data_IF_729330000455
#
_entry.id   IF_729330000455
#
_cell.length_a   1.000
_cell.length_b   1.000
_cell.length_c   1.000
_cell.angle_alpha   90.00
_cell.angle_beta   90.00
_cell.angle_gamma   90.00
#
_symmetry.space_group_name_H-M   'P 1'
#
loop_
_entity.id
_entity.type
_entity.pdbx_description
1 polymer ?
#
# COMPACT_ATOMS: atom_id res chain seq x y z
N UNK A 1 16.01 -48.18 57.28
CA UNK A 1 15.60 -47.98 56.06
C UNK A 1 14.39 -48.09 55.50
N UNK A 2 13.41 -47.52 55.42
CA UNK A 2 11.98 -47.92 55.17
C UNK A 2 10.84 -47.42 54.85
N UNK A 3 11.48 -45.77 54.51
CA UNK A 3 10.59 -44.97 54.36
C UNK A 3 10.39 -44.44 52.76
N UNK A 4 11.19 -44.80 51.87
CA UNK A 4 11.12 -44.02 50.75
C UNK A 4 9.94 -44.61 49.57
N UNK A 5 9.46 -45.79 49.70
CA UNK A 5 8.92 -46.45 48.94
C UNK A 5 7.57 -46.08 48.98
N UNK A 6 6.67 -45.93 49.93
CA UNK A 6 5.61 -45.38 49.98
C UNK A 6 5.26 -44.24 49.62
N UNK A 7 6.52 -43.49 49.33
CA UNK A 7 6.21 -41.87 48.94
C UNK A 7 6.22 -42.08 47.69
N UNK A 8 7.02 -42.74 46.73
CA UNK A 8 7.04 -43.03 45.21
C UNK A 8 5.82 -43.75 44.95
N UNK A 9 5.16 -44.43 45.44
CA UNK A 9 3.79 -45.06 45.12
C UNK A 9 2.96 -44.04 45.54
N UNK A 10 2.77 -43.11 46.22
CA UNK A 10 1.70 -42.29 46.64
C UNK A 10 2.07 -41.37 45.14
N UNK A 11 2.88 -40.38 45.33
CA UNK A 11 3.17 -39.65 44.14
C UNK A 11 3.11 -39.91 42.50
N UNK A 12 3.36 -41.02 42.21
CA UNK A 12 3.03 -41.77 41.43
C UNK A 12 1.38 -41.98 41.16
N UNK A 13 0.68 -42.42 42.08
CA UNK A 13 -0.50 -42.39 42.34
C UNK A 13 -1.76 -40.92 41.62
N UNK A 14 -1.22 -40.18 42.69
CA UNK A 14 -0.95 -38.16 42.55
C UNK A 14 -1.12 -38.06 41.49
N UNK A 15 -0.16 -38.32 40.45
CA UNK A 15 -0.03 -38.17 39.26
C UNK A 15 -0.45 -38.96 38.36
N UNK A 16 -1.10 -39.96 38.73
CA UNK A 16 -2.02 -41.01 37.71
C UNK A 16 -3.07 -39.63 37.91
N UNK A 17 -3.50 -39.82 38.82
CA UNK A 17 -5.27 -39.06 39.16
C UNK A 17 -5.28 -38.22 38.52
N UNK A 18 -4.28 -36.86 38.39
CA UNK A 18 -3.83 -35.90 37.95
C UNK A 18 -4.07 -36.46 36.49
N UNK A 19 -3.53 -37.11 35.19
CA UNK A 19 -3.74 -37.31 33.85
C UNK A 19 -5.39 -37.94 34.05
N UNK A 20 -6.10 -38.24 34.55
CA UNK A 20 -7.10 -39.38 34.63
C UNK A 20 -8.53 -37.22 34.60
N UNK A 21 -8.19 -36.63 35.07
CA UNK A 21 -9.10 -35.83 35.72
C UNK A 21 -8.46 -35.06 34.87
N UNK A 22 -7.73 -34.98 33.84
CA UNK A 22 -7.34 -33.77 32.67
C UNK A 22 -8.02 -34.25 31.49
N UNK A 23 -9.27 -35.16 31.82
CA UNK A 23 -10.25 -36.06 30.22
C UNK A 23 -11.32 -36.17 30.86
N UNK A 24 -11.94 -35.02 31.19
CA UNK A 24 -13.53 -35.44 31.09
C UNK A 24 -13.87 -34.58 30.28
N UNK A 25 -14.31 -36.22 29.18
CA UNK A 25 -15.04 -36.23 27.71
C UNK A 25 -16.58 -35.58 27.81
N UNK A 26 -17.19 -34.90 29.23
CA UNK A 26 -18.45 -34.76 29.15
C UNK A 26 -18.59 -33.03 29.12
N UNK A 27 -17.88 -32.25 29.23
CA UNK A 27 -17.89 -30.84 28.37
C UNK A 27 -19.10 -31.35 27.07
N UNK A 28 -20.15 -30.81 27.32
CA UNK A 28 -21.39 -30.99 26.44
C UNK A 28 -20.57 -29.30 25.21
N UNK A 29 -19.81 -29.46 24.44
CA UNK A 29 -19.51 -28.58 23.39
C UNK A 29 -20.86 -27.76 23.01
N UNK A 30 -21.45 -26.97 23.74
CA UNK A 30 -21.88 -25.85 22.96
C UNK A 30 -20.98 -25.29 22.28
N UNK A 31 -20.89 -25.71 20.66
CA UNK A 31 -19.99 -24.83 19.61
C UNK A 31 -20.41 -23.17 20.02
N UNK A 32 -19.04 -22.37 21.06
CA UNK A 32 -19.16 -20.96 21.01
C UNK A 32 -19.83 -20.62 19.83
N UNK A 33 -20.98 -19.57 19.76
CA UNK A 33 -21.30 -18.93 18.69
C UNK A 33 -20.52 -18.25 18.41
N UNK A 34 -19.90 -18.85 17.50
CA UNK A 34 -18.80 -17.67 16.78
C UNK A 34 -19.45 -16.50 15.99
N UNK A 35 -19.39 -15.44 16.81
CA UNK A 35 -19.44 -14.39 16.54
C UNK A 35 -18.83 -13.97 15.40
N UNK A 36 -18.83 -14.47 14.25
CA UNK A 36 -18.19 -13.52 13.20
C UNK A 36 -19.06 -12.28 13.04
N UNK A 37 -18.23 -11.52 14.00
CA UNK A 37 -18.52 -9.61 13.33
C UNK A 37 -17.63 -10.00 11.69
N UNK A 38 -18.70 -9.83 10.72
CA UNK A 38 -18.25 -9.57 9.66
C UNK A 38 -17.15 -8.47 9.59
N UNK A 39 -16.11 -8.63 9.56
CA UNK A 39 -15.28 -7.59 9.53
C UNK A 39 -14.95 -7.02 7.85
N UNK A 40 -16.05 -6.93 7.54
CA UNK A 40 -16.13 -6.04 6.25
C UNK A 40 -15.37 -4.93 6.01
N UNK A 41 -14.50 -5.61 4.71
CA UNK A 41 -13.53 -4.39 4.39
C UNK A 41 -14.38 -3.50 4.16
N UNK A 42 -13.93 -2.01 3.85
CA UNK A 42 -14.25 -0.93 3.08
C UNK A 42 -14.88 -1.21 1.70
N UNK A 43 -15.99 -0.63 1.55
CA UNK A 43 -16.06 -1.14 0.09
C UNK A 43 -16.57 0.49 -0.77
N UNK A 44 -15.18 0.17 -1.92
CA UNK A 44 -15.24 1.64 -2.83
C UNK A 44 -15.98 0.91 -3.99
N UNK A 45 -16.92 2.26 -4.63
CA UNK A 45 -17.58 1.81 -5.73
C UNK A 45 -17.52 2.17 -6.56
N UNK A 46 -16.75 2.49 -7.74
CA UNK A 46 -17.10 3.70 -8.97
C UNK A 46 -17.49 3.10 -9.92
N UNK A 47 -18.02 4.12 -10.62
CA UNK A 47 -18.89 4.53 -12.01
C UNK A 47 -18.35 5.71 -12.86
N UNK A 48 -17.69 4.43 -13.70
CA UNK A 48 -17.31 5.83 -15.09
C UNK A 48 -18.41 6.24 -15.83
N UNK A 49 -19.66 6.18 -15.47
CA UNK A 49 -20.54 6.42 -16.73
C UNK A 49 -20.59 5.79 -17.98
N UNK A 50 -19.73 4.65 -18.06
CA UNK A 50 -20.00 4.06 -19.31
C UNK A 50 -18.27 4.02 -20.39
N UNK A 51 -17.55 4.80 -19.87
CA UNK A 51 -16.04 4.88 -20.24
C UNK A 51 -15.21 4.52 -19.95
N UNK A 52 -14.26 3.88 -20.62
CA UNK A 52 -13.27 2.77 -20.53
C UNK A 52 -11.85 3.85 -20.05
N UNK A 53 -11.93 2.62 -19.23
CA UNK A 53 -10.79 3.32 -18.15
C UNK A 53 -9.21 3.25 -19.21
N UNK A 54 -8.14 4.38 -19.61
CA UNK A 54 -7.39 4.22 -20.19
C UNK A 54 -6.10 4.39 -19.32
N UNK A 55 -4.70 4.28 -20.34
CA UNK A 55 -3.53 4.06 -19.27
C UNK A 55 -3.53 6.27 -19.13
N UNK A 56 -3.72 6.65 -20.00
CA UNK A 56 -3.32 8.37 -20.13
C UNK A 56 -4.42 8.66 -21.06
N UNK A 57 -5.21 9.90 -20.45
CA UNK A 57 -5.06 10.73 -19.41
C UNK A 57 -6.79 9.99 -18.89
N UNK A 58 -6.69 10.38 -17.21
CA UNK A 58 -7.57 10.15 -16.53
C UNK A 58 -9.33 10.60 -17.59
N UNK A 59 -9.83 9.57 -17.00
CA UNK A 59 -11.42 9.53 -17.14
C UNK A 59 -11.80 10.44 -16.00
N UNK A 60 -13.28 11.11 -16.25
CA UNK A 60 -14.54 11.44 -15.19
C UNK A 60 -14.69 9.98 -14.81
N UNK A 61 -14.64 10.14 -13.37
CA UNK A 61 -15.80 8.86 -13.03
C UNK A 61 -16.33 9.84 -11.47
N UNK A 62 -17.30 8.63 -11.02
CA UNK A 62 -17.86 8.80 -9.35
C UNK A 62 -16.95 8.13 -8.79
N UNK A 63 -17.11 8.33 -7.35
CA UNK A 63 -16.21 7.24 -6.23
C UNK A 63 -16.99 7.21 -5.20
N UNK A 64 -17.72 6.69 -4.09
CA UNK A 64 -18.25 6.63 -2.95
C UNK A 64 -17.14 5.39 -2.56
N UNK A 65 -16.91 5.65 -0.87
CA UNK A 65 -16.38 5.20 -0.44
C UNK A 65 -17.36 4.71 0.85
N UNK A 66 -17.35 3.01 1.67
CA UNK A 66 -18.61 2.95 2.39
C UNK A 66 -17.93 2.08 3.35
N UNK A 67 -18.37 2.20 4.32
CA UNK A 67 -17.72 0.28 5.43
C UNK A 67 -19.38 0.42 6.07
N UNK A 68 -19.65 -0.73 6.22
CA UNK A 68 -20.75 -1.32 6.58
C UNK A 68 -22.06 0.05 6.39
N UNK A 69 -22.97 0.26 6.75
CA UNK A 69 -23.97 1.50 6.71
C UNK A 69 -23.57 2.82 6.76
N UNK A 70 -22.06 3.17 6.53
CA UNK A 70 -21.72 4.51 6.63
C UNK A 70 -20.78 4.77 5.79
N UNK A 71 -21.40 5.90 4.76
CA UNK A 71 -20.44 6.31 3.73
C UNK A 71 -19.79 7.48 4.23
N UNK A 72 -18.30 7.64 3.91
CA UNK A 72 -17.15 8.43 4.39
C UNK A 72 -17.03 8.98 3.34
N UNK A 73 -16.55 9.30 1.83
CA UNK A 73 -17.00 9.63 0.67
C UNK A 73 -17.65 9.38 -0.35
N UNK A 74 -17.75 10.20 -0.96
CA UNK A 74 -18.73 10.39 -2.12
C UNK A 74 -18.66 11.79 -3.18
N UNK A 75 -18.10 11.49 -4.45
CA UNK A 75 -17.23 12.84 -4.72
C UNK A 75 -17.16 12.18 -6.54
N UNK A 76 -16.63 13.07 -6.95
CA UNK A 76 -15.65 12.96 -8.64
C UNK A 76 -14.81 12.75 -8.40
N UNK A 77 -13.96 11.88 -9.40
CA UNK A 77 -12.32 11.21 -9.41
C UNK A 77 -12.45 11.60 -10.96
N UNK A 78 -10.99 11.46 -11.37
CA UNK A 78 -10.18 10.95 -12.05
C UNK A 78 -10.06 9.75 -12.55
N UNK A 79 -9.68 8.83 -12.80
CA UNK A 79 -9.32 7.68 -13.21
C UNK A 79 -8.15 6.79 -14.36
N UNK A 80 -7.67 6.30 -14.37
CA UNK A 80 -6.85 5.69 -15.44
C UNK A 80 -6.15 4.50 -14.46
N UNK A 81 -5.35 3.38 -15.85
CA UNK A 81 -4.97 2.53 -15.34
C UNK A 81 -3.38 3.07 -14.87
N UNK A 82 -2.94 1.92 -14.51
CA UNK A 82 -1.81 2.48 -13.88
C UNK A 82 -0.60 1.12 -13.83
N UNK A 83 0.88 2.04 -14.20
CA UNK A 83 2.01 0.73 -13.82
C UNK A 83 2.85 1.24 -15.35
N UNK A 84 3.65 0.15 -15.23
CA UNK A 84 3.95 -0.18 -16.27
C UNK A 84 3.91 -2.02 -17.35
N UNK A 85 4.63 -2.22 -16.82
CA UNK A 85 4.34 -3.96 -17.25
C UNK A 85 3.23 -4.79 -16.53
N UNK A 86 2.94 -3.96 -15.59
CA UNK A 86 1.88 -4.52 -14.85
C UNK A 86 0.08 -4.20 -15.21
N UNK A 87 0.38 -3.43 -16.04
CA UNK A 87 -0.57 -2.79 -17.07
C UNK A 87 -1.06 -4.13 -17.88
N UNK A 88 0.12 -4.87 -18.05
CA UNK A 88 -0.30 -6.52 -19.15
C UNK A 88 -1.38 -7.54 -18.29
N UNK A 89 -1.29 -6.82 -16.97
CA UNK A 89 -1.95 -7.97 -16.04
C UNK A 89 -3.63 -8.19 -15.96
N UNK A 90 -4.33 -9.32 -15.91
CA UNK A 90 -5.57 -9.05 -16.15
C UNK A 90 -6.40 -8.27 -14.74
N UNK A 91 -5.83 -8.11 -13.26
CA UNK A 91 -6.20 -7.53 -12.40
C UNK A 91 -5.39 -6.28 -12.64
N UNK A 92 -6.32 -4.92 -13.23
CA UNK A 92 -5.47 -3.40 -13.28
C UNK A 92 -5.17 -2.73 -11.96
N UNK A 93 -3.88 -2.08 -11.72
CA UNK A 93 -3.83 -1.05 -10.83
C UNK A 93 -4.69 0.41 -11.23
N UNK A 94 -5.05 1.45 -10.47
CA UNK A 94 -5.91 2.36 -10.89
C UNK A 94 -4.81 3.62 -10.28
N UNK A 95 -4.48 4.44 -11.11
CA UNK A 95 -4.49 6.31 -10.46
C UNK A 95 -5.66 7.01 -10.37
N UNK A 96 -5.58 7.25 -9.45
CA UNK A 96 -6.84 8.30 -8.77
C UNK A 96 -6.07 10.04 -8.50
N UNK A 97 -7.55 10.69 -9.12
CA UNK A 97 -7.38 11.87 -8.49
C UNK A 97 -8.89 12.50 -7.63
N UNK A 98 -8.90 12.72 -6.73
CA UNK A 98 -10.12 13.42 -6.09
C UNK A 98 -10.52 14.97 -6.68
N UNK A 99 -11.45 15.16 -7.00
CA UNK A 99 -12.15 16.25 -7.97
C UNK A 99 -13.44 17.05 -6.86
N UNK A 100 -13.34 18.15 -7.58
CA UNK A 100 -14.70 18.91 -7.19
C UNK A 100 -15.60 18.99 -8.16
N UNK A 101 -16.98 19.56 -7.77
CA UNK A 101 -17.81 19.79 -9.00
C UNK A 101 -17.56 20.34 -10.12
N UNK A 102 -16.63 21.22 -10.25
CA UNK A 102 -15.99 21.40 -11.56
C UNK A 102 -15.41 20.44 -12.26
N UNK A 103 -15.08 19.75 -11.77
CA UNK A 103 -13.90 18.91 -12.73
C UNK A 103 -12.18 19.47 -11.62
N UNK A 104 -11.87 20.07 -11.34
CA UNK A 104 -10.78 20.60 -10.23
C UNK A 104 -10.20 19.66 -9.55
N UNK A 105 -8.77 19.52 -9.82
CA UNK A 105 -8.42 19.02 -7.69
C UNK A 105 -9.22 19.26 -6.61
N UNK A 106 -9.27 18.11 -5.52
CA UNK A 106 -9.75 18.45 -4.48
C UNK A 106 -9.09 17.79 -3.58
N UNK A 107 -8.14 18.22 -2.55
CA UNK A 107 -8.01 17.45 -1.65
C UNK A 107 -8.37 17.04 -0.42
N UNK A 108 -8.44 15.47 -0.23
CA UNK A 108 -9.14 14.95 0.92
C UNK A 108 -8.34 14.21 1.81
N UNK A 109 -9.35 14.04 3.17
CA UNK A 109 -8.62 12.97 3.71
C UNK A 109 -9.36 11.82 3.69
N UNK A 110 -8.73 10.75 3.34
CA UNK A 110 -9.47 9.45 3.10
C UNK A 110 -8.55 8.64 4.32
N UNK A 111 -9.33 7.80 4.62
CA UNK A 111 -8.78 6.53 5.29
C UNK A 111 -7.75 6.67 7.36
N UNK A 112 -8.25 8.61 7.27
CA UNK A 112 -7.25 8.82 8.28
C UNK A 112 -5.97 9.17 8.01
N UNK A 113 -5.92 9.30 6.43
CA UNK A 113 -4.35 9.51 6.05
C UNK A 113 -4.82 11.15 5.89
N UNK A 114 -3.36 11.87 5.55
CA UNK A 114 -3.12 13.23 5.26
C UNK A 114 -4.23 13.48 4.15
N UNK A 115 -4.40 14.92 4.08
CA UNK A 115 -5.36 15.49 3.11
C UNK A 115 -4.30 15.34 1.78
N UNK A 116 -5.05 15.07 0.49
CA UNK A 116 -4.31 14.77 -0.69
C UNK A 116 -5.64 14.55 -1.54
N UNK A 117 -5.14 14.93 -3.10
CA UNK A 117 -5.97 14.48 -4.32
C UNK A 117 -5.71 13.46 -5.57
N UNK A 118 -4.48 12.78 -4.74
CA UNK A 118 -3.38 12.11 -5.77
C UNK A 118 -3.52 10.67 -4.52
N UNK A 119 -4.24 9.68 -5.54
CA UNK A 119 -4.59 7.94 -4.76
C UNK A 119 -4.34 7.03 -5.88
N UNK A 120 -3.75 5.62 -4.92
CA UNK A 120 -4.05 4.72 -6.00
C UNK A 120 -4.70 3.27 -5.01
N UNK A 121 -4.98 2.80 -6.53
CA UNK A 121 -5.87 1.88 -6.13
C UNK A 121 -4.92 0.62 -7.00
N UNK A 122 -3.93 -0.20 -5.80
CA UNK A 122 -2.86 -1.30 -6.07
C UNK A 122 -3.98 -2.60 -6.22
N UNK A 123 -3.84 -3.16 -7.12
CA UNK A 123 -4.40 -4.86 -7.31
C UNK A 123 -2.91 -5.79 -7.67
N UNK A 124 -2.70 -6.16 -6.66
CA UNK A 124 -1.67 -7.06 -6.43
C UNK A 124 -1.79 -8.33 -6.55
N UNK A 125 -1.73 -8.49 -8.17
CA UNK A 125 -1.85 -9.71 -9.14
C UNK A 125 -0.75 -10.60 -8.96
N UNK A 126 0.15 -10.81 -9.14
CA UNK A 126 2.06 -11.31 -9.00
C UNK A 126 1.89 -11.80 -7.45
N UNK A 127 1.45 -10.83 -6.46
CA UNK A 127 1.64 -11.23 -4.96
C UNK A 127 0.56 -12.07 -4.87
N UNK A 128 0.84 -13.47 -4.58
CA UNK A 128 0.26 -14.69 -3.70
C UNK A 128 -0.15 -14.36 -2.43
N UNK A 129 -0.18 -13.55 -1.58
CA UNK A 129 0.14 -12.85 -0.60
C UNK A 129 -1.23 -12.16 -0.20
N UNK A 130 -1.10 -10.58 -0.98
CA UNK A 130 -1.64 -9.55 -1.39
C UNK A 130 -1.14 -8.79 -0.59
N UNK A 131 -0.40 -8.70 0.65
CA UNK A 131 0.01 -8.21 1.62
C UNK A 131 1.34 -7.55 1.63
N UNK A 132 2.13 -8.40 0.49
CA UNK A 132 3.86 -7.62 0.83
C UNK A 132 4.30 -6.46 0.49
N UNK A 133 3.15 -5.27 0.23
CA UNK A 133 3.29 -3.93 0.10
C UNK A 133 2.75 -3.58 1.07
N UNK A 134 1.46 -3.57 1.75
CA UNK A 134 1.48 -3.04 3.04
C UNK A 134 2.24 -3.35 4.31
N UNK A 135 2.80 -4.71 4.34
CA UNK A 135 3.28 -5.39 4.85
C UNK A 135 4.59 -4.20 5.60
N UNK A 136 5.60 -4.19 3.99
CA UNK A 136 6.59 -3.23 4.08
C UNK A 136 6.93 -2.13 4.09
N UNK A 137 5.39 -1.62 3.80
CA UNK A 137 5.41 0.10 4.51
C UNK A 137 4.85 0.38 5.66
N UNK A 138 4.07 -0.65 6.20
CA UNK A 138 3.83 -0.66 7.31
C UNK A 138 4.78 -0.66 8.99
N UNK A 139 5.69 -1.85 8.25
CA UNK A 139 6.95 -2.37 8.97
C UNK A 139 8.07 -0.93 8.64
N UNK A 140 7.95 -0.09 7.79
CA UNK A 140 8.98 1.29 7.59
C UNK A 140 8.36 2.20 8.45
N UNK A 141 7.09 2.35 8.26
CA UNK A 141 6.45 3.56 9.64
C UNK A 141 6.68 3.13 10.71
N UNK A 142 7.19 2.12 11.17
CA UNK A 142 6.99 1.27 12.74
C UNK A 142 8.24 1.76 13.00
N UNK A 143 9.46 1.37 12.39
CA UNK A 143 10.67 2.22 12.64
C UNK A 143 11.14 3.74 12.08
N UNK A 144 9.54 4.15 12.30
CA UNK A 144 10.07 5.65 11.98
C UNK A 144 10.60 6.37 10.69
N UNK A 145 10.79 5.77 9.54
CA UNK A 145 10.60 5.72 8.26
C UNK A 145 9.26 5.73 7.68
N UNK A 146 9.38 7.42 6.52
CA UNK A 146 8.18 7.24 5.88
C UNK A 146 7.75 6.22 5.01
N UNK A 147 6.69 5.66 4.61
CA UNK A 147 6.34 5.46 3.67
C UNK A 147 4.74 4.86 3.21
N UNK A 148 4.33 4.95 1.74
CA UNK A 148 3.13 5.41 1.85
C UNK A 148 1.76 4.51 2.77
N UNK A 149 1.27 5.10 3.62
CA UNK A 149 -0.03 4.55 4.03
C UNK A 149 -1.03 4.01 3.10
N UNK A 150 -1.72 2.84 3.88
CA UNK A 150 -2.59 1.99 2.93
C UNK A 150 -4.05 1.78 3.39
N UNK A 151 -4.73 1.21 3.00
CA UNK A 151 -6.04 0.74 3.49
C UNK A 151 -6.38 -0.54 2.67
N UNK A 152 -6.54 -1.51 3.28
CA UNK A 152 -7.29 -3.21 2.46
C UNK A 152 -8.78 -2.57 2.13
N UNK A 153 -8.88 -2.63 1.18
CA UNK A 153 -10.80 -2.36 0.56
C UNK A 153 -11.21 -3.06 -0.54
N UNK A 154 -12.37 -3.59 -0.96
CA UNK A 154 -13.14 -4.14 -2.01
C UNK A 154 -13.41 -3.14 -3.07
N UNK A 155 -13.25 -3.52 -4.12
CA UNK A 155 -13.74 -2.88 -5.48
C UNK A 155 -14.50 -2.75 -5.89
N UNK A 156 -15.28 -1.92 -6.37
CA UNK A 156 -16.34 -2.42 -7.46
C UNK A 156 -16.19 -1.16 -8.57
N UNK A 157 -16.33 -1.69 -9.87
CA UNK A 157 -16.35 -0.78 -10.77
C UNK A 157 -17.90 -0.80 -12.21
N UNK A 158 -18.58 -0.13 -11.95
CA UNK A 158 -20.01 -0.21 -12.82
C UNK A 158 -20.52 -1.74 -12.26
N UNK A 159 -20.66 -1.83 -11.02
CA UNK A 159 -21.44 -2.63 -10.23
C UNK A 159 -20.54 -4.08 -10.43
N UNK A 160 -19.61 -4.28 -11.21
CA UNK A 160 -18.73 -5.42 -11.59
C UNK A 160 -17.50 -5.70 -9.83
N UNK A 161 -17.74 -6.62 -9.06
CA UNK A 161 -16.69 -6.67 -8.33
C UNK A 161 -15.43 -7.20 -8.73
N UNK A 162 -14.62 -6.42 -8.70
CA UNK A 162 -12.69 -6.30 -8.86
C UNK A 162 -11.99 -7.33 -8.02
N UNK A 163 -12.45 -7.23 -6.60
CA UNK A 163 -11.67 -8.16 -5.63
C UNK A 163 -11.35 -7.13 -4.28
N UNK A 164 -10.27 -7.57 -3.94
CA UNK A 164 -9.67 -6.94 -2.77
C UNK A 164 -8.53 -6.31 -3.61
N UNK A 165 -8.17 -5.21 -2.97
CA UNK A 165 -7.42 -3.97 -3.73
C UNK A 165 -6.52 -3.22 -2.17
N UNK A 166 -5.57 -2.49 -2.42
CA UNK A 166 -4.80 -1.90 -1.42
C UNK A 166 -4.90 -0.50 -2.05
N UNK A 167 -5.99 0.58 -1.37
CA UNK A 167 -5.64 1.72 -1.38
C UNK A 167 -4.28 2.80 -0.39
N UNK A 168 -3.99 3.15 -1.02
CA UNK A 168 -2.91 4.07 -0.52
C UNK A 168 -2.32 4.94 -1.20
N UNK A 169 -1.22 6.02 -0.28
CA UNK A 169 -0.95 7.40 -0.67
C UNK A 169 0.00 7.31 -2.23
N UNK A 170 -0.43 7.97 -3.03
CA UNK A 170 0.50 8.22 -3.64
C UNK A 170 2.09 9.01 -3.51
N UNK A 171 3.12 8.17 -3.57
CA UNK A 171 4.65 9.23 -3.06
C UNK A 171 4.11 10.57 -3.88
N UNK A 172 4.41 11.63 -3.21
CA UNK A 172 4.11 13.37 -3.60
C UNK A 172 4.94 14.14 -2.51
N UNK A 173 5.52 14.88 -3.33
CA UNK A 173 6.17 15.41 -2.30
C UNK A 173 5.24 16.99 -1.58
N UNK A 174 5.13 16.50 -0.08
CA UNK A 174 4.14 17.06 0.55
C UNK A 174 4.39 16.75 2.12
N UNK A 175 3.98 17.69 2.96
CA UNK A 175 4.54 17.75 4.23
C UNK A 175 3.81 16.25 4.94
N UNK A 176 2.67 16.58 4.40
CA UNK A 176 2.03 15.09 4.46
C UNK A 176 2.57 13.79 4.90
N UNK A 177 3.36 13.41 3.25
CA UNK A 177 3.85 12.88 2.49
C UNK A 177 5.75 12.65 2.46
N UNK A 178 6.38 12.83 1.52
CA UNK A 178 7.59 13.37 1.61
C UNK A 178 8.36 14.93 1.74
N UNK A 179 8.36 14.85 3.28
CA UNK A 179 8.32 16.38 3.12
C UNK A 179 10.15 17.46 2.56
N UNK A 180 9.92 17.45 1.62
CA UNK A 180 11.42 17.95 1.32
C UNK A 180 10.92 19.48 0.93
N UNK A 181 11.95 20.54 0.88
CA UNK A 181 11.80 21.71 0.25
C UNK A 181 11.40 21.71 -1.49
N UNK A 182 10.72 23.07 -1.59
CA UNK A 182 10.82 23.34 -3.10
C UNK A 182 11.95 24.13 -3.43
N UNK A 183 12.61 23.89 -4.83
CA UNK A 183 13.08 24.66 -5.07
C UNK A 183 12.69 25.46 -6.11
N UNK A 184 12.77 26.86 -5.77
CA UNK A 184 12.99 28.56 -6.72
C UNK A 184 13.40 28.19 -8.21
N UNK A 185 13.32 28.98 -9.02
CA UNK A 185 14.27 29.10 -10.16
C UNK A 185 15.64 29.49 -9.65
N UNK A 186 15.47 30.87 -8.75
CA UNK A 186 16.98 31.53 -8.64
C UNK A 186 17.78 30.61 -7.51
N UNK A 187 17.12 29.44 -6.43
CA UNK A 187 17.95 29.00 -5.95
C UNK A 187 18.71 27.67 -6.71
N UNK A 188 19.91 28.11 -7.33
CA UNK A 188 20.71 27.58 -8.20
C UNK A 188 21.85 27.81 -7.54
N UNK A 189 22.34 28.18 -6.28
CA UNK A 189 23.81 27.91 -6.11
C UNK A 189 24.01 27.96 -4.51
N UNK A 190 24.93 27.68 -3.96
CA UNK A 190 25.41 27.87 -2.39
C UNK A 190 24.51 27.08 -1.29
N UNK A 191 24.09 27.84 -0.12
CA UNK A 191 23.06 26.53 0.70
C UNK A 191 22.00 26.60 -0.50
N UNK A 192 21.32 27.85 -0.69
CA UNK A 192 19.63 27.58 -1.07
C UNK A 192 20.03 26.30 -2.69
N UNK A 193 20.57 25.68 -2.71
CA UNK A 193 20.94 24.77 -3.78
C UNK A 193 20.81 23.10 -3.10
N UNK A 194 21.16 23.28 -1.64
CA UNK A 194 20.76 22.14 -1.07
C UNK A 194 19.52 21.52 -0.81
N UNK A 195 18.56 22.08 -1.36
CA UNK A 195 17.02 21.22 -1.08
C UNK A 195 16.83 19.77 -1.63
N UNK A 196 15.53 20.01 -1.66
CA UNK A 196 14.86 18.82 -1.73
C UNK A 196 15.10 17.65 -2.90
N UNK A 197 16.07 16.80 -2.82
CA UNK A 197 15.98 15.48 -3.73
C UNK A 197 15.30 14.30 -3.43
N UNK A 198 14.48 13.76 -4.65
CA UNK A 198 14.13 12.18 -4.59
C UNK A 198 14.76 11.98 -5.51
N UNK A 199 15.65 10.75 -5.39
CA UNK A 199 16.31 9.75 -5.97
C UNK A 199 15.66 8.46 -6.11
N UNK A 200 15.73 7.75 -7.09
CA UNK A 200 14.82 6.66 -7.76
C UNK A 200 15.92 5.72 -8.35
N UNK A 201 15.47 4.06 -7.80
CA UNK A 201 16.47 3.31 -8.61
C UNK A 201 14.94 2.47 -9.08
N UNK A 202 14.81 2.50 -10.45
CA UNK A 202 14.09 1.88 -11.78
C UNK A 202 14.02 2.15 -13.12
N UNK A 203 13.09 1.86 -13.61
CA UNK A 203 13.32 1.80 -15.43
C UNK A 203 13.67 3.47 -15.88
N UNK A 204 13.68 3.82 -16.30
CA UNK A 204 13.42 4.65 -17.54
C UNK A 204 12.54 5.05 -17.80
N UNK A 205 11.52 3.89 -17.57
CA UNK A 205 9.98 4.13 -18.52
C UNK A 205 8.81 5.56 -17.49
N UNK A 206 9.18 6.64 -18.03
CA UNK A 206 8.41 7.92 -17.06
C UNK A 206 9.26 9.03 -17.03
N UNK A 207 10.73 8.55 -17.53
CA UNK A 207 11.38 9.77 -17.28
C UNK A 207 11.33 10.92 -18.37
N UNK A 208 11.00 12.42 -17.84
CA UNK A 208 10.28 13.78 -18.96
C UNK A 208 11.59 13.41 -19.68
N UNK A 209 12.66 13.30 -19.58
CA UNK A 209 14.23 13.76 -20.43
C UNK A 209 15.09 12.92 -21.21
N UNK A 210 14.70 11.74 -21.76
CA UNK A 210 14.65 10.66 -22.92
C UNK A 210 14.90 10.10 -22.69
N UNK A 211 15.69 8.72 -24.10
CA UNK A 211 15.63 7.50 -23.74
C UNK A 211 16.72 6.73 -23.11
N UNK A 212 16.23 5.69 -21.93
CA UNK A 212 17.52 5.32 -21.00
C UNK A 212 18.19 5.99 -20.06
N UNK A 213 19.15 5.76 -19.79
CA UNK A 213 19.73 6.47 -18.55
C UNK A 213 20.90 7.48 -19.25
N UNK A 214 20.59 8.65 -18.85
CA UNK A 214 21.74 9.90 -19.73
C UNK A 214 22.04 10.53 -18.70
N UNK A 215 22.99 11.39 -18.75
CA UNK A 215 23.47 12.49 -17.92
C UNK A 215 23.07 13.78 -17.84
N UNK A 216 21.36 13.55 -17.83
CA UNK A 216 20.72 14.46 -17.56
C UNK A 216 19.77 13.99 -16.57
N UNK A 217 18.87 12.89 -16.49
CA UNK A 217 18.42 11.72 -15.79
C UNK A 217 18.67 11.31 -14.75
N UNK A 218 20.02 10.78 -14.80
CA UNK A 218 20.53 9.89 -14.07
C UNK A 218 22.26 10.13 -13.81
N UNK A 219 22.50 9.60 -12.41
CA UNK A 219 24.13 8.82 -12.28
C UNK A 219 24.46 7.53 -11.92
N UNK A 220 25.22 6.83 -12.74
CA UNK A 220 25.95 5.60 -12.47
C UNK A 220 26.72 5.38 -10.96
N UNK A 221 26.16 4.59 -10.11
CA UNK A 221 26.66 4.45 -9.00
C UNK A 221 28.09 3.50 -9.20
N UNK A 222 29.13 4.34 -7.88
CA UNK A 222 30.50 3.87 -8.37
C UNK A 222 30.47 2.56 -7.31
N UNK A 223 29.30 1.95 -7.16
CA UNK A 223 29.39 0.66 -6.49
C UNK A 223 28.39 -0.81 -7.61
N UNK A 224 29.03 -1.79 -7.57
CA UNK A 224 28.10 -2.44 -8.93
C UNK A 224 27.15 -3.16 -7.68
N UNK A 225 26.39 -3.86 -8.38
CA UNK A 225 24.92 -5.20 -7.69
C UNK A 225 25.41 -6.14 -6.96
N UNK A 226 25.31 -6.69 -5.69
CA UNK A 226 25.57 -7.34 -5.89
C UNK A 226 25.41 -9.04 -6.31
N UNK A 227 26.44 -9.80 -7.02
CA UNK A 227 26.50 -10.74 -7.45
C UNK A 227 26.58 -10.04 -9.28
N UNK A 228 26.72 -8.66 -9.53
CA UNK A 228 27.23 -8.66 -10.84
C UNK A 228 27.65 -9.54 -11.80
N UNK A 229 26.64 -10.10 -12.62
CA UNK A 229 26.94 -10.62 -14.15
C UNK A 229 27.16 -9.55 -15.40
N UNK A 230 28.10 -9.67 -16.46
CA UNK A 230 28.13 -9.33 -17.84
C UNK A 230 28.01 -7.23 -17.78
N UNK A 231 28.64 -6.46 -17.16
CA UNK A 231 28.17 -4.78 -16.95
C UNK A 231 26.87 -4.41 -15.96
N UNK A 232 26.40 -5.12 -15.56
CA UNK A 232 25.22 -4.38 -14.48
C UNK A 232 25.68 -3.44 -13.63
N UNK A 233 25.03 -2.45 -13.75
CA UNK A 233 25.21 -1.22 -13.37
C UNK A 233 24.00 -0.81 -12.70
N UNK A 234 24.58 0.22 -11.43
CA UNK A 234 22.75 0.36 -10.52
C UNK A 234 22.90 1.92 -11.28
N UNK A 235 21.79 2.16 -11.73
CA UNK A 235 21.82 3.89 -11.87
C UNK A 235 20.97 4.43 -11.06
N UNK A 236 20.74 5.71 -10.30
CA UNK A 236 20.39 6.53 -9.45
C UNK A 236 19.42 7.76 -10.44
N UNK A 237 17.90 7.37 -11.06
CA UNK A 237 17.58 8.27 -11.66
C UNK A 237 17.09 9.82 -10.45
N UNK A 238 17.43 10.80 -11.35
CA UNK A 238 16.40 11.83 -10.50
C UNK A 238 15.16 12.28 -11.01
N UNK A 239 14.30 11.97 -9.65
CA UNK A 239 13.24 12.35 -9.99
C UNK A 239 12.61 13.86 -9.31
N UNK A 240 12.09 14.86 -10.40
CA UNK A 240 11.79 16.21 -9.66
C UNK A 240 10.53 16.14 -9.48
N UNK A 241 9.66 16.29 -8.24
CA UNK A 241 8.05 16.41 -8.36
C UNK A 241 7.48 17.24 -9.63
N UNK A 242 6.65 17.48 -9.87
CA UNK A 242 6.18 17.97 -10.66
C UNK A 242 6.14 19.61 -10.17
N UNK A 243 6.24 21.19 -11.22
CA UNK A 243 5.82 22.39 -10.47
C UNK A 243 5.34 22.43 -9.69
N UNK A 244 3.76 21.80 -10.06
CA UNK A 244 2.81 21.99 -9.38
C UNK A 244 2.69 21.02 -7.73
N UNK A 245 3.23 20.40 -7.38
CA UNK A 245 3.45 19.72 -6.24
C UNK A 245 4.36 20.12 -5.42
#
# INVERSE_FOLDING_TARGET
MKKSTSFIYYFFFVLITLIISSCDNNASHENPEVVTEAYNLPLISINTNGETIIDEPKINAQMSISHADTVFYDGNIGIEIRGASSQSFPKKSYGLETRDAANEDLSVSLFNMPEEEDWIFYGPYSDKSLIRNRLIYDLAREIGRYSSRCEFAELTINHQFKGLYVFMEKLKRDKGRIDINKLNADENSGDDLTGGYILKIDKTAGSNLGEGYNDQNSFESTYDPLHATASQSIHFLYEYPKAED
#
